data_IF_122283773867
#
_entry.id   IF_122283773867
#
_cell.length_a   1.000
_cell.length_b   1.000
_cell.length_c   1.000
_cell.angle_alpha   90.00
_cell.angle_beta   90.00
_cell.angle_gamma   90.00
#
_symmetry.space_group_name_H-M   'P 1'
#
loop_
_entity.id
_entity.type
_entity.pdbx_description
1 polymer ?
#
# COMPACT_ATOMS: atom_id res chain seq x y z
N UNK A 1 -28.22 -10.32 7.07
CA UNK A 1 -27.10 -9.41 8.15
C UNK A 1 -26.84 -7.85 6.92
N UNK A 2 -26.32 -7.18 7.71
CA UNK A 2 -25.41 -5.99 7.15
C UNK A 2 -24.23 -7.06 5.80
N UNK A 3 -23.88 -7.54 6.10
CA UNK A 3 -22.51 -8.50 5.27
C UNK A 3 -23.31 -9.42 4.17
N UNK A 4 -24.51 -9.73 4.71
CA UNK A 4 -25.04 -10.44 3.80
C UNK A 4 -26.03 -9.66 2.63
N UNK A 5 -26.08 -8.31 2.72
CA UNK A 5 -26.66 -7.35 1.65
C UNK A 5 -25.51 -6.71 0.66
N UNK A 6 -24.31 -6.47 1.62
CA UNK A 6 -23.11 -5.89 1.08
C UNK A 6 -22.65 -7.21 -0.28
N UNK A 7 -22.26 -8.46 0.37
CA UNK A 7 -22.28 -9.45 -0.68
C UNK A 7 -23.10 -9.61 -1.74
N UNK A 8 -23.97 -9.10 -1.76
CA UNK A 8 -25.12 -9.83 -2.66
C UNK A 8 -24.63 -8.11 -3.70
N UNK A 9 -24.78 -7.02 -2.98
CA UNK A 9 -24.38 -5.85 -3.63
C UNK A 9 -23.42 -5.90 -4.49
N UNK A 10 -22.16 -6.78 -3.92
CA UNK A 10 -20.58 -6.73 -4.76
C UNK A 10 -21.06 -8.05 -5.86
N UNK A 11 -21.87 -9.08 -6.13
CA UNK A 11 -21.87 -9.74 -6.39
C UNK A 11 -23.05 -9.55 -7.82
N UNK A 12 -23.68 -8.47 -7.69
CA UNK A 12 -24.87 -7.80 -8.61
C UNK A 12 -24.09 -6.77 -9.46
N UNK A 13 -23.08 -6.51 -8.80
CA UNK A 13 -21.84 -5.48 -9.78
C UNK A 13 -21.26 -5.98 -10.74
N UNK A 14 -20.46 -6.83 -10.33
CA UNK A 14 -19.67 -8.02 -10.60
C UNK A 14 -20.53 -8.50 -11.56
N UNK A 15 -21.55 -9.04 -11.85
CA UNK A 15 -22.77 -9.79 -12.39
C UNK A 15 -23.18 -9.22 -13.75
N UNK A 16 -23.41 -7.66 -13.80
CA UNK A 16 -23.60 -6.79 -14.45
C UNK A 16 -22.28 -6.61 -15.89
N UNK A 17 -20.74 -7.01 -15.44
CA UNK A 17 -19.83 -7.09 -16.15
C UNK A 17 -19.71 -5.74 -17.37
N UNK A 18 -20.08 -4.99 -16.54
CA UNK A 18 -19.64 -3.06 -16.88
C UNK A 18 -18.20 -2.88 -17.30
N UNK A 19 -18.05 -2.18 -18.34
CA UNK A 19 -16.58 -2.21 -18.16
C UNK A 19 -15.89 -1.35 -17.33
N UNK A 20 -16.57 -0.67 -16.27
CA UNK A 20 -15.72 -0.01 -15.28
C UNK A 20 -16.52 -0.58 -13.86
N UNK A 21 -16.51 -0.51 -12.85
CA UNK A 21 -17.22 -1.62 -11.38
C UNK A 21 -16.63 -0.47 -10.59
N UNK A 22 -17.38 0.38 -9.21
CA UNK A 22 -17.51 0.82 -8.53
C UNK A 22 -17.96 0.14 -7.36
N UNK A 23 -17.05 -0.23 -6.19
CA UNK A 23 -17.57 -0.73 -5.27
C UNK A 23 -16.87 0.17 -4.36
N UNK A 24 -17.97 0.77 -3.05
CA UNK A 24 -17.34 1.12 -1.56
C UNK A 24 -17.92 0.49 -0.52
N UNK A 25 -16.72 0.67 0.02
CA UNK A 25 -16.04 -0.50 1.33
C UNK A 25 -16.56 -1.72 0.83
N UNK A 26 -16.61 -2.43 -0.13
CA UNK A 26 -16.75 -3.89 -0.10
C UNK A 26 -17.14 -4.66 0.85
N UNK A 27 -15.91 -4.80 1.68
CA UNK A 27 -15.46 -5.46 2.75
C UNK A 27 -16.11 -5.48 4.05
N UNK A 28 -16.32 -4.51 4.04
CA UNK A 28 -16.91 -3.76 5.42
C UNK A 28 -18.82 -4.36 6.40
N UNK A 29 -18.05 -4.87 7.82
CA UNK A 29 -19.22 -5.83 7.77
C UNK A 29 -19.45 -7.58 7.40
N UNK A 30 -18.45 -7.79 6.56
CA UNK A 30 -17.56 -9.30 6.34
C UNK A 30 -17.21 -9.74 7.59
N UNK A 31 -17.65 -11.19 7.64
CA UNK A 31 -16.73 -11.91 8.22
C UNK A 31 -15.64 -12.49 7.37
N UNK A 32 -14.31 -13.27 7.97
CA UNK A 32 -13.19 -13.40 7.14
C UNK A 32 -13.64 -14.54 6.03
N UNK A 33 -14.64 -15.59 6.29
CA UNK A 33 -14.80 -16.52 4.90
C UNK A 33 -15.24 -15.78 4.24
N UNK A 34 -16.46 -15.05 4.31
CA UNK A 34 -17.15 -14.15 2.90
C UNK A 34 -16.04 -13.00 2.61
N UNK A 35 -15.13 -12.51 2.93
CA UNK A 35 -14.30 -11.76 3.11
C UNK A 35 -13.43 -12.51 1.51
N UNK A 36 -12.68 -13.47 2.08
CA UNK A 36 -12.37 -14.65 1.09
C UNK A 36 -12.65 -14.78 0.33
N UNK A 37 -14.12 -15.41 0.28
CA UNK A 37 -15.07 -15.45 -0.92
C UNK A 37 -14.95 -14.32 -2.01
N UNK A 38 -15.68 -13.18 -1.46
CA UNK A 38 -15.37 -12.11 -1.92
C UNK A 38 -14.39 -11.45 -3.15
N UNK A 39 -13.18 -11.70 -2.19
CA UNK A 39 -11.89 -11.47 -2.74
C UNK A 39 -11.39 -12.27 -4.38
N UNK A 40 -11.67 -13.60 -3.89
CA UNK A 40 -12.22 -14.70 -5.09
C UNK A 40 -12.75 -14.50 -6.36
N UNK A 41 -14.09 -13.83 -6.00
CA UNK A 41 -14.87 -13.52 -6.92
C UNK A 41 -14.24 -12.28 -7.77
N UNK A 42 -13.71 -11.50 -7.07
CA UNK A 42 -13.02 -10.04 -7.50
C UNK A 42 -12.06 -10.47 -8.47
N UNK A 43 -11.14 -11.56 -7.75
CA UNK A 43 -10.04 -12.02 -8.60
C UNK A 43 -10.09 -13.06 -10.23
N UNK A 44 -11.19 -13.85 -10.06
CA UNK A 44 -11.62 -14.64 -11.07
C UNK A 44 -12.66 -13.62 -12.09
N UNK A 45 -12.98 -12.73 -11.78
CA UNK A 45 -13.81 -11.69 -12.75
C UNK A 45 -12.46 -11.13 -13.37
N UNK A 46 -11.90 -10.11 -12.85
CA UNK A 46 -10.55 -9.78 -13.22
C UNK A 46 -9.83 -11.20 -14.76
N UNK A 47 -9.61 -12.04 -14.48
CA UNK A 47 -8.87 -12.72 -14.97
C UNK A 47 -9.92 -13.04 -16.19
N UNK A 48 -11.13 -13.17 -15.82
CA UNK A 48 -12.10 -13.22 -17.21
C UNK A 48 -11.98 -12.14 -18.44
N UNK A 49 -12.26 -10.87 -17.67
CA UNK A 49 -12.30 -9.72 -18.05
C UNK A 49 -11.31 -8.56 -18.31
N UNK A 50 -10.10 -8.75 -19.36
CA UNK A 50 -9.23 -7.83 -19.81
C UNK A 50 -9.38 -6.46 -19.72
N UNK A 51 -10.39 -6.23 -19.94
CA UNK A 51 -10.79 -4.79 -19.81
C UNK A 51 -11.15 -3.96 -18.80
N UNK A 52 -11.60 -4.30 -17.90
CA UNK A 52 -12.13 -4.79 -16.82
C UNK A 52 -11.28 -3.01 -15.69
N UNK A 53 -11.76 -2.18 -15.52
CA UNK A 53 -11.45 -1.31 -14.90
C UNK A 53 -12.30 -1.54 -13.23
N UNK A 54 -11.75 -1.82 -12.12
CA UNK A 54 -11.86 -1.85 -10.70
C UNK A 54 -11.71 -0.74 -10.13
N UNK A 55 -12.46 0.01 -9.32
CA UNK A 55 -12.38 1.72 -8.25
C UNK A 55 -13.43 0.66 -7.22
N UNK A 56 -12.31 0.47 -6.35
CA UNK A 56 -12.66 0.23 -4.77
C UNK A 56 -12.25 1.37 -3.76
N UNK A 57 -13.38 1.55 -2.55
CA UNK A 57 -12.51 2.22 -1.67
C UNK A 57 -12.35 1.36 -0.22
N UNK A 58 -11.65 1.62 0.79
CA UNK A 58 -11.52 1.24 1.71
C UNK A 58 -10.54 2.19 2.47
N UNK A 59 -10.94 2.01 4.11
CA UNK A 59 -10.10 2.80 5.15
C UNK A 59 -8.83 1.88 5.60
N UNK A 60 -8.71 0.63 5.15
CA UNK A 60 -7.88 -0.89 5.83
C UNK A 60 -7.08 -1.28 3.99
N UNK A 61 -5.99 -1.10 4.42
CA UNK A 61 -4.68 -1.43 3.49
C UNK A 61 -4.72 -2.69 3.19
N UNK A 62 -4.99 -3.78 4.02
CA UNK A 62 -5.00 -4.99 4.23
C UNK A 62 -6.52 -5.40 3.14
N UNK A 63 -7.41 -4.89 3.09
CA UNK A 63 -8.39 -5.31 2.12
C UNK A 63 -8.26 -4.98 0.57
N UNK A 64 -7.10 -4.53 0.63
CA UNK A 64 -6.68 -4.02 -1.04
C UNK A 64 -5.43 -4.65 -1.56
N UNK A 65 -4.99 -5.66 -0.67
CA UNK A 65 -3.50 -6.14 -0.50
C UNK A 65 -4.24 -7.29 -2.18
N UNK A 66 -3.30 -7.41 -2.76
CA UNK A 66 -3.17 -8.45 -4.50
C UNK A 66 -4.53 -7.97 -5.15
N UNK A 67 -5.60 -6.99 -4.73
CA UNK A 67 -6.35 -6.55 -5.25
C UNK A 67 -6.23 -5.41 -6.82
N UNK A 68 -5.39 -4.83 -6.14
CA UNK A 68 -4.93 -3.17 -6.77
C UNK A 68 -3.60 -3.07 -7.31
N UNK A 69 -3.55 -2.71 -8.37
CA UNK A 69 -2.37 -2.40 -9.26
C UNK A 69 -1.54 -1.02 -8.60
N UNK A 70 -2.72 0.30 -8.56
CA UNK A 70 -2.84 1.65 -8.20
C UNK A 70 -3.62 1.81 -6.86
N UNK A 71 -2.71 2.91 -5.99
CA UNK A 71 -3.83 3.39 -5.19
C UNK A 71 -3.70 4.85 -5.12
N UNK A 72 -5.06 5.55 -5.05
CA UNK A 72 -5.45 6.73 -5.33
C UNK A 72 -5.90 7.55 -3.55
N UNK A 73 -4.99 8.38 -3.07
CA UNK A 73 -5.39 8.71 -1.65
C UNK A 73 -5.96 9.73 -1.57
N UNK A 74 -7.06 9.99 -0.31
CA UNK A 74 -8.14 11.38 -0.49
C UNK A 74 -7.91 11.58 0.92
N UNK A 75 -7.47 12.95 0.71
CA UNK A 75 -7.72 13.19 2.45
C UNK A 75 -7.67 15.01 2.14
N UNK A 76 -8.34 15.33 3.41
CA UNK A 76 -9.08 17.14 3.59
C UNK A 76 -9.79 17.46 2.27
N UNK A 77 -10.60 16.70 1.33
CA UNK A 77 -11.27 16.77 0.56
C UNK A 77 -10.12 17.17 -0.97
N UNK A 78 -8.78 17.05 -0.68
CA UNK A 78 -7.94 16.68 -1.95
C UNK A 78 -8.19 15.02 -2.27
N UNK A 79 -7.95 15.22 -3.96
CA UNK A 79 -7.64 13.73 -4.22
C UNK A 79 -6.17 13.33 -4.66
N UNK A 80 -5.08 12.77 -4.22
CA UNK A 80 -4.15 12.89 -5.27
C UNK A 80 -3.98 12.37 -6.54
N UNK A 81 -2.82 11.86 -7.04
CA UNK A 81 -2.56 11.32 -8.43
C UNK A 81 -2.54 9.84 -8.26
N UNK A 82 -3.09 8.90 -9.49
CA UNK A 82 -3.21 7.36 -8.88
C UNK A 82 -1.35 7.43 -8.93
N UNK A 83 -1.04 6.48 -7.65
CA UNK A 83 0.09 6.14 -7.48
C UNK A 83 0.37 4.49 -7.65
N UNK A 84 1.04 4.10 -8.91
CA UNK A 84 1.21 2.66 -8.93
C UNK A 84 2.26 1.81 -7.89
N UNK A 85 1.74 0.83 -7.48
CA UNK A 85 2.66 -0.21 -6.55
C UNK A 85 3.72 -0.01 -6.70
N UNK A 86 3.88 -1.12 -8.03
CA UNK A 86 5.51 -1.77 -8.44
C UNK A 86 6.53 -0.49 -8.58
N UNK A 87 6.08 0.72 -9.16
CA UNK A 87 6.72 1.45 -9.07
C UNK A 87 7.10 2.45 -8.02
N UNK A 88 6.55 2.31 -7.17
CA UNK A 88 6.70 2.77 -5.81
C UNK A 88 7.47 2.25 -4.80
N UNK A 89 7.24 0.92 -4.65
CA UNK A 89 8.02 -0.08 -4.10
C UNK A 89 9.36 0.00 -3.66
N UNK A 90 10.31 0.26 -4.95
CA UNK A 90 12.02 0.55 -4.93
C UNK A 90 12.44 1.55 -3.91
N UNK A 91 11.61 2.93 -3.57
CA UNK A 91 11.35 3.89 -2.63
C UNK A 91 10.95 3.77 -1.16
N UNK A 92 10.66 2.62 -1.05
CA UNK A 92 10.45 1.88 0.59
C UNK A 92 10.80 0.63 0.33
N UNK A 93 12.65 0.98 1.06
CA UNK A 93 13.24 -0.06 1.51
C UNK A 93 12.82 -0.48 2.78
N UNK A 94 13.52 -1.73 3.30
CA UNK A 94 13.23 -2.65 4.83
C UNK A 94 15.00 -2.74 4.78
N UNK A 95 15.81 -1.80 5.72
CA UNK A 95 17.22 -2.37 6.19
C UNK A 95 17.50 -3.33 7.05
N UNK A 96 17.44 -4.27 7.41
CA UNK A 96 17.94 -4.40 8.40
C UNK A 96 19.69 -5.28 8.90
N UNK A 97 20.08 -4.59 9.83
CA UNK A 97 21.65 -4.59 9.76
C UNK A 97 21.98 -4.14 11.44
N UNK A 98 23.63 -3.67 11.68
CA UNK A 98 23.10 -3.06 13.14
C UNK A 98 22.95 -1.69 12.96
N UNK A 99 22.46 -1.07 14.16
CA UNK A 99 21.91 0.24 14.35
C UNK A 99 22.96 1.00 13.40
N UNK A 100 24.14 0.95 13.74
CA UNK A 100 25.29 2.14 12.90
C UNK A 100 25.30 1.68 11.13
N UNK A 101 25.28 0.45 11.26
CA UNK A 101 25.12 0.04 9.59
C UNK A 101 23.68 0.51 8.78
N UNK A 102 22.95 0.37 9.33
CA UNK A 102 21.47 0.90 9.24
C UNK A 102 21.24 2.63 8.93
N UNK A 103 21.78 3.49 10.34
CA UNK A 103 22.04 4.66 9.86
C UNK A 103 22.87 5.21 8.76
N UNK A 104 23.96 4.43 8.55
CA UNK A 104 25.11 4.44 7.62
C UNK A 104 24.47 5.02 6.06
N UNK A 105 23.84 3.45 6.03
CA UNK A 105 22.78 2.89 5.13
C UNK A 105 21.94 4.47 4.41
N UNK A 106 20.90 4.76 5.69
CA UNK A 106 19.69 5.71 5.41
C UNK A 106 20.73 7.12 5.42
N UNK A 107 21.97 7.63 5.55
CA UNK A 107 22.58 8.72 5.34
C UNK A 107 23.14 8.58 3.86
N UNK A 108 23.63 7.89 3.44
CA UNK A 108 24.59 7.32 2.13
C UNK A 108 23.21 7.67 0.79
N UNK A 109 22.35 7.22 1.48
CA UNK A 109 20.59 7.06 0.60
C UNK A 109 19.70 8.24 0.45
N UNK A 110 20.02 9.07 1.67
CA UNK A 110 19.12 10.33 2.08
C UNK A 110 17.80 10.10 2.01
N UNK A 111 18.09 8.94 2.73
CA UNK A 111 16.83 7.78 2.94
C UNK A 111 15.95 8.60 4.19
N UNK A 112 14.73 8.49 4.58
CA UNK A 112 13.93 8.82 5.72
C UNK A 112 13.51 7.62 6.69
N UNK A 113 13.90 7.63 7.84
CA UNK A 113 13.33 6.74 9.00
C UNK A 113 11.72 6.77 8.30
N UNK A 114 10.82 5.69 8.70
CA UNK A 114 9.17 5.61 8.64
C UNK A 114 8.91 5.24 9.94
N UNK A 115 9.58 3.81 10.06
CA UNK A 115 9.37 3.23 11.62
C UNK A 115 10.33 1.88 11.48
N UNK A 116 11.11 2.26 12.61
CA UNK A 116 12.02 1.37 13.60
C UNK A 116 11.82 0.51 14.58
N UNK A 117 12.30 -0.62 14.43
CA UNK A 117 12.24 -1.61 15.29
C UNK A 117 13.75 -2.53 15.46
N UNK A 118 14.09 -2.97 16.99
CA UNK A 118 15.27 -3.85 17.35
C UNK A 118 14.94 -4.89 17.87
N UNK A 119 16.08 -5.91 17.55
CA UNK A 119 15.82 -7.39 18.51
C UNK A 119 17.42 -7.38 18.97
N UNK A 120 17.78 -7.22 19.78
CA UNK A 120 18.89 -7.19 20.40
C UNK A 120 20.43 -6.14 19.49
N UNK A 121 20.84 -6.58 18.96
CA UNK A 121 22.16 -5.91 18.12
C UNK A 121 21.68 -5.26 16.73
N UNK A 122 20.19 -6.27 16.62
CA UNK A 122 19.71 -5.87 14.96
C UNK A 122 18.85 -4.78 15.09
N UNK A 123 19.01 -3.82 14.04
CA UNK A 123 17.93 -2.69 13.78
C UNK A 123 17.26 -3.18 12.45
N UNK A 124 15.73 -2.78 12.50
CA UNK A 124 15.05 -3.52 11.27
C UNK A 124 14.48 -1.60 11.34
N UNK A 125 14.71 -1.00 9.86
CA UNK A 125 13.85 -0.09 9.42
C UNK A 125 13.17 0.11 8.28
N UNK A 126 12.10 0.66 8.16
CA UNK A 126 11.19 0.65 7.12
C UNK A 126 11.43 2.25 6.78
N UNK A 127 11.80 2.36 5.79
CA UNK A 127 12.63 3.95 5.55
C UNK A 127 11.74 4.47 3.68
N UNK A 128 11.88 5.82 3.16
CA UNK A 128 11.06 6.08 2.27
C UNK A 128 12.54 6.42 1.75
N UNK A 129 13.14 6.72 0.37
CA UNK A 129 14.24 6.78 -0.29
C UNK A 129 13.19 7.78 -1.30
N UNK A 130 13.83 9.22 -2.00
CA UNK A 130 13.32 10.14 -3.07
C UNK A 130 14.03 9.38 -4.03
N UNK A 131 14.75 8.37 -4.36
CA UNK A 131 14.88 8.14 -5.58
C UNK A 131 14.54 6.43 -5.35
N UNK A 132 14.86 5.62 -6.37
CA UNK A 132 14.85 3.91 -5.96
C UNK A 132 16.15 3.51 -5.24
N UNK A 133 15.89 2.69 -4.17
CA UNK A 133 17.17 2.41 -3.51
C UNK A 133 18.41 2.06 -3.84
N UNK A 134 19.48 2.56 -3.68
CA UNK A 134 20.76 1.85 -4.50
C UNK A 134 21.39 0.89 -3.86
N UNK A 135 21.34 -0.32 -4.88
CA UNK A 135 22.03 -1.39 -4.46
C UNK A 135 23.35 -1.62 -3.91
N UNK A 136 24.14 -0.64 -4.55
CA UNK A 136 25.98 -0.41 -3.88
C UNK A 136 25.83 0.08 -2.43
N UNK A 137 24.68 0.64 -2.08
CA UNK A 137 24.33 1.72 -0.57
C UNK A 137 24.02 0.30 0.05
N UNK A 138 23.57 -0.77 0.03
CA UNK A 138 23.44 -1.61 0.80
C UNK A 138 24.32 -2.23 1.02
N UNK A 139 25.33 -2.84 -0.11
CA UNK A 139 26.44 -3.48 0.10
C UNK A 139 27.73 -2.82 0.84
N UNK A 140 27.44 -1.41 0.30
CA UNK A 140 28.94 -0.70 1.58
C UNK A 140 28.30 -0.49 2.32
N UNK A 141 27.41 -0.62 2.85
CA UNK A 141 26.68 -0.07 4.25
C UNK A 141 26.54 -1.46 5.65
N UNK A 142 26.87 -2.69 4.63
CA UNK A 142 27.03 -4.26 5.34
C UNK A 142 25.41 -4.11 5.71
N UNK A 143 23.87 -4.01 4.99
CA UNK A 143 23.08 -4.31 5.15
C UNK A 143 22.30 -5.28 4.01
N UNK A 144 21.33 -5.69 5.00
CA UNK A 144 20.38 -6.20 4.09
C UNK A 144 19.00 -5.41 3.93
N UNK A 145 18.66 -5.56 1.98
CA UNK A 145 17.43 -4.62 1.91
C UNK A 145 16.34 -5.89 1.59
N UNK A 146 15.13 -5.51 2.09
CA UNK A 146 14.13 -6.13 1.67
C UNK A 146 13.49 -4.82 1.45
N UNK A 147 11.54 -5.41 0.92
CA UNK A 147 11.05 -3.55 0.32
C UNK A 147 9.35 -4.28 0.99
N UNK A 148 8.93 -3.15 1.18
CA UNK A 148 7.47 -2.99 2.39
C UNK A 148 6.85 -4.31 0.98
N UNK A 149 5.82 -5.16 1.60
CA UNK A 149 4.51 -6.02 1.25
C UNK A 149 3.54 -4.89 0.92
N UNK A 150 2.89 -5.02 0.02
CA UNK A 150 1.34 -4.24 -0.75
C UNK A 150 0.92 -3.13 0.81
N UNK A 151 0.66 -4.23 1.75
CA UNK A 151 -0.19 -3.26 3.03
C UNK A 151 0.70 -2.51 3.72
N UNK A 152 1.61 -3.00 3.84
CA UNK A 152 2.62 -1.94 4.29
C UNK A 152 2.80 -0.91 3.20
N UNK A 153 3.11 -0.84 2.25
CA UNK A 153 3.49 -0.27 1.47
C UNK A 153 1.99 0.61 1.21
N UNK A 154 0.96 0.49 1.02
CA UNK A 154 -0.25 1.10 0.79
C UNK A 154 -0.68 2.47 2.48
N UNK A 155 -0.15 1.33 3.11
CA UNK A 155 -0.15 2.07 4.63
C UNK A 155 0.68 3.17 4.61
N UNK A 156 2.00 3.37 4.29
CA UNK A 156 2.72 4.45 3.94
C UNK A 156 2.59 5.63 2.71
N UNK A 157 1.92 5.24 2.13
CA UNK A 157 1.19 5.80 0.75
C UNK A 157 0.37 7.13 1.35
N UNK A 158 -0.52 6.03 2.12
CA UNK A 158 -1.48 7.24 2.61
C UNK A 158 -1.30 7.77 3.98
N UNK A 159 -0.19 7.15 4.95
CA UNK A 159 0.26 8.59 6.03
C UNK A 159 1.09 9.70 5.72
N UNK A 160 2.13 9.10 4.50
CA UNK A 160 2.71 10.19 3.58
C UNK A 160 1.79 11.51 2.91
N UNK A 161 0.80 10.92 2.41
CA UNK A 161 -0.07 12.03 1.47
C UNK A 161 -1.07 13.10 3.53
N UNK A 162 -1.21 12.41 4.19
CA UNK A 162 -1.42 13.26 5.57
C UNK A 162 -0.45 14.42 5.72
N UNK A 163 0.86 13.71 6.07
CA UNK A 163 2.35 14.97 6.11
C UNK A 163 2.11 15.80 5.26
N UNK A 164 2.44 15.52 3.75
CA UNK A 164 2.39 16.72 2.84
C UNK A 164 1.04 17.06 2.60
N UNK A 165 0.18 17.02 3.12
CA UNK A 165 -1.11 18.28 3.40
C UNK A 165 -0.87 19.33 4.69
N UNK A 166 -0.52 18.80 5.53
CA UNK A 166 -0.08 19.45 6.80
C UNK A 166 0.74 20.22 6.53
N UNK A 167 1.72 20.22 6.31
CA UNK A 167 2.78 21.00 5.98
C UNK A 167 2.59 21.83 4.81
N UNK A 168 1.35 22.05 4.03
CA UNK A 168 1.02 23.13 2.52
C UNK A 168 0.10 23.98 3.70
N UNK A 169 -0.70 23.46 4.93
CA UNK A 169 -1.46 24.41 5.30
C UNK A 169 -0.86 25.15 6.41
N UNK A 170 0.15 24.89 6.88
CA UNK A 170 1.18 25.51 8.00
C UNK A 170 1.72 26.23 6.82
N UNK A 171 2.14 26.58 5.96
CA UNK A 171 3.29 27.65 5.17
C UNK A 171 1.82 28.62 4.21
N UNK A 172 0.54 28.20 4.42
CA UNK A 172 -0.33 29.28 4.45
C UNK A 172 -1.24 30.22 4.99
#
# INVERSE_FOLDING_TARGET
STGQRQLVACATALAARTPVTLLDEPFNGLDAPTRTRLRELIIAHAATTPDWLLALSSHRAEDLVGLVDQVITVHDGTVNKPTDLESQRPHYPVLTGSAKDVEQALALADALPLHQSSLGSTAKVHAWSPVPFPADTAAAAHVTVSYLDDGQLIDSLVSRAHESTRTSQEES
#
